data_IF_565580472298
#
_entry.id   IF_565580472298
#
_cell.length_a   1.000
_cell.length_b   1.000
_cell.length_c   1.000
_cell.angle_alpha   90.00
_cell.angle_beta   90.00
_cell.angle_gamma   90.00
#
_symmetry.space_group_name_H-M   'P 1'
#
loop_
_entity.id
_entity.type
_entity.pdbx_description
1 polymer ?
#
# COMPACT_ATOMS: atom_id res chain seq x y z
N UNK A 1 5.09 13.55 -2.69
CA UNK A 1 6.15 12.14 -3.39
C UNK A 1 5.18 11.44 -3.22
N UNK A 2 5.11 10.47 -4.20
CA UNK A 2 4.56 9.36 -4.32
C UNK A 2 5.45 8.22 -3.41
N UNK A 3 4.64 7.26 -2.74
CA UNK A 3 5.77 6.14 -2.13
C UNK A 3 5.08 4.79 -2.69
N UNK A 4 5.69 4.15 -2.22
CA UNK A 4 4.75 2.37 -2.11
C UNK A 4 5.46 1.60 -1.27
N UNK A 5 4.74 0.70 -0.43
CA UNK A 5 4.91 -0.66 0.49
C UNK A 5 5.21 -1.64 0.03
N UNK A 6 6.33 -2.24 -0.06
CA UNK A 6 6.80 -3.54 -0.39
C UNK A 6 6.51 -4.84 0.68
N UNK A 7 5.48 -5.68 1.05
CA UNK A 7 5.30 -6.51 2.24
C UNK A 7 4.33 -5.72 2.93
N UNK A 8 2.77 -6.30 2.88
CA UNK A 8 1.92 -6.27 3.84
C UNK A 8 1.68 -7.45 4.90
N UNK A 9 2.93 -7.08 5.77
CA UNK A 9 3.04 -8.19 6.49
C UNK A 9 3.02 -7.24 8.33
N UNK A 10 3.00 -8.05 9.32
CA UNK A 10 3.21 -6.91 10.53
C UNK A 10 3.76 -5.17 11.01
N UNK A 11 4.90 -5.55 9.96
CA UNK A 11 5.81 -4.07 10.13
C UNK A 11 5.01 -3.20 9.52
N UNK A 12 4.03 -3.61 7.92
CA UNK A 12 3.70 -2.42 7.59
C UNK A 12 2.29 -1.81 8.57
N UNK A 13 1.33 -2.36 9.15
CA UNK A 13 0.64 -1.74 10.18
C UNK A 13 1.63 -0.75 10.73
N UNK A 14 2.15 -0.83 11.14
CA UNK A 14 2.97 0.33 12.09
C UNK A 14 3.62 1.63 11.18
N UNK A 15 3.84 1.54 9.77
CA UNK A 15 3.86 3.00 8.84
C UNK A 15 2.43 3.31 8.50
N UNK A 16 1.05 3.08 8.90
CA UNK A 16 -0.22 3.32 8.38
C UNK A 16 -0.37 4.72 9.31
N UNK A 17 -0.06 4.51 10.87
CA UNK A 17 -0.34 5.61 11.32
C UNK A 17 0.90 6.97 11.78
N UNK A 18 2.29 6.55 11.28
CA UNK A 18 2.93 7.36 11.25
C UNK A 18 2.33 8.07 9.75
N UNK A 19 1.93 7.68 8.64
CA UNK A 19 1.74 8.21 7.46
C UNK A 19 0.87 9.52 7.60
N UNK A 20 -0.30 9.52 8.01
CA UNK A 20 -0.66 10.47 8.75
C UNK A 20 -0.31 11.77 9.41
N UNK A 21 0.97 11.39 10.09
CA UNK A 21 1.88 12.55 10.11
C UNK A 21 2.68 13.61 8.78
N UNK A 22 2.81 12.75 7.65
CA UNK A 22 3.10 13.28 6.76
C UNK A 22 2.64 13.96 5.40
N UNK A 23 1.51 14.43 5.67
CA UNK A 23 0.85 14.88 4.18
C UNK A 23 1.82 14.64 3.10
N UNK A 24 3.04 15.27 2.91
CA UNK A 24 3.51 15.46 1.77
C UNK A 24 3.56 13.58 1.02
N UNK A 25 3.59 12.84 1.70
CA UNK A 25 4.02 11.23 1.19
C UNK A 25 2.16 10.97 1.03
N UNK A 26 1.77 10.47 -0.34
CA UNK A 26 0.81 9.92 -1.08
C UNK A 26 1.64 8.86 -1.32
N UNK A 27 0.44 7.73 -0.78
CA UNK A 27 0.72 6.22 -0.38
C UNK A 27 0.06 5.50 -1.82
N UNK A 28 0.55 5.34 -2.96
CA UNK A 28 0.23 4.76 -4.70
C UNK A 28 0.24 3.99 -4.84
N UNK A 29 0.49 2.86 -3.91
CA UNK A 29 0.33 1.35 -4.00
C UNK A 29 1.14 0.53 -2.66
N UNK A 30 0.84 -0.84 -2.96
CA UNK A 30 1.34 -1.47 -2.11
C UNK A 30 1.46 -3.22 -2.79
N UNK A 31 2.37 -3.99 -2.24
CA UNK A 31 2.64 -5.16 -3.06
C UNK A 31 2.87 -6.10 -1.70
N UNK A 32 2.35 -7.15 -1.47
CA UNK A 32 2.71 -8.31 -1.21
C UNK A 32 3.04 -9.53 -2.35
N UNK A 33 3.87 -10.72 -2.24
CA UNK A 33 4.03 -11.87 -2.94
C UNK A 33 2.52 -13.11 -2.49
N UNK A 34 2.33 -12.65 -1.52
CA UNK A 34 1.20 -13.09 -1.14
C UNK A 34 -0.18 -12.24 -1.12
N UNK A 35 -0.98 -13.02 -1.94
CA UNK A 35 -2.29 -11.53 -2.59
C UNK A 35 -3.63 -11.83 -1.49
N UNK A 36 -3.27 -12.63 -0.52
CA UNK A 36 -4.03 -12.52 0.65
C UNK A 36 -3.90 -11.67 1.59
N UNK A 37 -2.68 -11.38 1.89
CA UNK A 37 -1.89 -9.80 2.78
C UNK A 37 -2.33 -9.02 1.76
N UNK A 38 -1.90 -8.80 1.05
CA UNK A 38 -1.97 -7.61 0.22
C UNK A 38 -3.70 -7.18 0.13
N UNK A 39 -4.61 -8.37 -0.36
CA UNK A 39 -5.81 -7.83 -0.19
C UNK A 39 -6.44 -7.29 1.08
N UNK A 40 -5.96 -8.33 2.31
CA UNK A 40 -6.61 -7.44 3.94
C UNK A 40 -6.03 -6.45 3.94
N UNK A 41 -4.62 -6.06 3.81
CA UNK A 41 -4.03 -4.54 4.19
C UNK A 41 -4.84 -3.85 3.33
N UNK A 42 -5.11 -3.83 1.82
CA UNK A 42 -5.69 -2.86 1.18
C UNK A 42 -7.07 -3.05 1.44
N UNK A 43 -7.83 -3.82 2.39
CA UNK A 43 -9.14 -3.75 3.06
C UNK A 43 -9.10 -3.12 4.33
N UNK A 44 -8.30 -3.40 4.97
CA UNK A 44 -8.46 -2.78 6.10
C UNK A 44 -7.57 -1.35 6.22
N UNK A 45 -7.00 -0.68 5.38
CA UNK A 45 -6.81 0.52 5.39
C UNK A 45 -7.06 1.58 4.06
N UNK A 46 -7.95 0.63 3.46
CA UNK A 46 -8.99 1.33 2.52
C UNK A 46 -8.27 1.86 1.28
N UNK A 47 -6.40 1.49 1.32
CA UNK A 47 -5.74 2.06 0.71
C UNK A 47 -5.96 1.88 -1.36
N UNK A 48 -6.26 2.63 -1.63
CA UNK A 48 -7.07 2.35 -2.90
C UNK A 48 -5.54 2.20 -3.68
N UNK A 49 -5.40 1.05 -4.02
CA UNK A 49 -4.15 0.47 -4.49
C UNK A 49 -4.45 1.12 -5.87
N UNK A 50 -3.89 2.01 -7.00
CA UNK A 50 -4.18 3.02 -8.17
C UNK A 50 -3.40 1.48 -9.04
N UNK A 51 -4.18 0.88 -9.91
CA UNK A 51 -3.43 -0.06 -11.12
C UNK A 51 -2.61 0.81 -11.55
N UNK A 52 -0.87 0.78 -11.35
CA UNK A 52 -0.30 1.59 -12.46
C UNK A 52 -1.04 0.61 -13.74
N UNK A 53 -1.84 1.41 -14.85
CA UNK A 53 -1.92 0.90 -16.04
C UNK A 53 -0.73 0.57 -17.01
N UNK A 54 -0.18 -0.78 -16.93
CA UNK A 54 1.00 -0.84 -17.56
C UNK A 54 0.65 -2.30 -18.00
N UNK A 55 0.07 -2.11 -19.96
CA UNK A 55 -0.14 -3.37 -20.67
C UNK A 55 -0.42 -4.55 -20.69
N UNK A 56 -1.34 -5.12 -20.61
CA UNK A 56 -1.57 -5.90 -21.23
C UNK A 56 -1.06 -5.98 -22.58
N UNK A 57 -0.03 -6.47 -22.58
CA UNK A 57 -0.06 -6.91 -24.16
C UNK A 57 0.06 -8.48 -24.54
#
# INVERSE_FOLDING_TARGET
MQIGIIGCGYVADFYMPTLVNHPELVLAGVYDREPERRAAFCRHYRARLRQSGGAAG
#
